data_IF_205630848339
#
_entry.id   IF_205630848339
#
_cell.length_a   1.000
_cell.length_b   1.000
_cell.length_c   1.000
_cell.angle_alpha   90.00
_cell.angle_beta   90.00
_cell.angle_gamma   90.00
#
_symmetry.space_group_name_H-M   'P 1'
#
loop_
_entity.id
_entity.type
_entity.pdbx_description
1 polymer ?
#
# COMPACT_ATOMS: atom_id res chain seq x y z
N UNK A 1 -3.06 -34.67 -44.62
CA UNK A 1 -3.71 -33.39 -44.35
C UNK A 1 -4.27 -33.88 -42.88
N UNK A 2 -3.91 -33.25 -41.56
CA UNK A 2 -4.96 -32.84 -41.21
C UNK A 2 -4.22 -31.84 -39.43
N UNK A 3 -4.26 -31.07 -39.39
CA UNK A 3 -3.38 -29.77 -38.50
C UNK A 3 -4.91 -30.32 -37.50
N UNK A 4 -4.39 -30.39 -36.52
CA UNK A 4 -4.71 -30.06 -34.83
C UNK A 4 -3.87 -29.79 -33.56
N UNK A 5 -3.06 -29.04 -33.75
CA UNK A 5 -3.16 -27.54 -32.98
C UNK A 5 -3.90 -28.33 -30.81
N UNK A 6 -2.54 -29.05 -30.28
CA UNK A 6 -3.39 -28.71 -28.87
C UNK A 6 -2.34 -27.48 -28.20
N UNK A 7 -3.33 -26.77 -27.85
CA UNK A 7 -2.56 -25.58 -27.43
C UNK A 7 -2.16 -25.56 -25.89
N UNK A 8 -0.52 -25.77 -25.80
CA UNK A 8 -0.06 -25.21 -24.61
C UNK A 8 -0.84 -24.12 -23.69
N UNK A 9 -1.59 -24.27 -22.87
CA UNK A 9 -1.90 -23.24 -21.85
C UNK A 9 -0.85 -23.54 -20.69
N UNK A 10 -0.22 -22.83 -20.84
CA UNK A 10 0.79 -22.52 -19.69
C UNK A 10 -0.44 -21.60 -18.66
N UNK A 11 -0.68 -21.65 -17.55
CA UNK A 11 -1.42 -21.50 -16.56
C UNK A 11 0.32 -20.32 -15.83
N UNK A 12 0.03 -19.37 -15.86
CA UNK A 12 0.85 -18.28 -15.07
C UNK A 12 0.45 -18.25 -14.09
N UNK A 13 0.46 -18.80 -13.18
CA UNK A 13 -0.02 -19.00 -11.40
C UNK A 13 1.29 -17.39 -10.99
N UNK A 14 0.66 -16.58 -11.34
CA UNK A 14 1.12 -15.22 -10.91
C UNK A 14 1.03 -15.89 -9.01
N UNK A 15 1.62 -16.17 -8.56
CA UNK A 15 1.65 -15.91 -6.97
C UNK A 15 1.93 -14.36 -6.47
N UNK A 16 1.37 -13.26 -6.39
CA UNK A 16 1.02 -12.54 -5.51
C UNK A 16 1.00 -12.77 -4.19
N UNK A 17 2.12 -12.70 -3.72
CA UNK A 17 2.55 -12.35 -1.99
C UNK A 17 1.41 -11.58 -1.57
N UNK A 18 0.49 -12.24 -1.22
CA UNK A 18 -0.66 -11.27 -0.58
C UNK A 18 0.11 -10.67 0.55
N UNK A 19 0.86 -9.71 0.92
CA UNK A 19 0.74 -9.40 2.50
C UNK A 19 -0.63 -9.20 3.03
N UNK A 20 -0.64 -10.05 4.39
CA UNK A 20 -1.73 -10.01 5.16
C UNK A 20 -1.99 -8.40 5.63
N UNK A 21 -2.36 -7.42 4.42
CA UNK A 21 -2.73 -6.02 4.95
C UNK A 21 -4.70 -5.87 5.52
N UNK A 22 -5.22 -6.91 5.30
CA UNK A 22 -6.95 -7.26 5.90
C UNK A 22 -6.70 -6.46 7.21
N UNK A 23 -6.14 -6.21 7.78
CA UNK A 23 -6.01 -5.23 9.58
C UNK A 23 -5.64 -3.88 9.11
N UNK A 24 -5.27 -3.34 8.04
CA UNK A 24 -4.97 -2.00 7.62
C UNK A 24 -6.45 -1.38 7.40
N UNK A 25 -6.37 -0.32 8.94
CA UNK A 25 -8.03 0.60 8.59
C UNK A 25 -7.88 1.30 7.39
N UNK A 26 -8.86 1.78 6.81
CA UNK A 26 -9.08 3.29 6.22
C UNK A 26 -8.19 4.11 6.53
N UNK A 27 -7.68 5.40 6.03
CA UNK A 27 -6.94 6.55 6.31
C UNK A 27 -6.53 7.45 5.31
N UNK A 28 -6.90 8.80 5.33
CA UNK A 28 -6.64 9.83 4.78
C UNK A 28 -5.18 10.29 5.18
N UNK A 29 -4.15 10.57 4.80
CA UNK A 29 -3.30 11.82 5.36
C UNK A 29 -1.94 12.34 4.16
N UNK A 30 -2.07 14.14 4.92
CA UNK A 30 -1.41 14.94 3.98
C UNK A 30 -0.03 14.74 4.44
N UNK A 31 0.94 14.21 3.32
CA UNK A 31 2.92 14.30 4.21
C UNK A 31 3.29 15.46 3.21
N UNK A 32 4.58 15.58 3.72
CA UNK A 32 5.26 16.93 3.47
C UNK A 32 5.31 17.02 2.75
N UNK A 33 5.61 17.82 1.41
CA UNK A 33 5.70 17.64 0.26
C UNK A 33 4.45 17.78 -0.73
N UNK A 34 3.30 17.77 -0.14
CA UNK A 34 1.92 17.97 -0.70
C UNK A 34 1.65 16.43 -1.05
N UNK A 35 2.40 15.47 -0.46
CA UNK A 35 1.84 14.10 -1.04
C UNK A 35 0.41 13.54 -0.34
N UNK A 36 -0.77 13.26 -0.87
CA UNK A 36 -1.71 12.61 -0.60
C UNK A 36 -1.21 11.19 -0.21
N UNK A 37 -1.51 10.70 1.24
CA UNK A 37 -1.90 9.21 1.46
C UNK A 37 -2.99 8.86 1.70
N UNK A 38 -3.59 7.73 0.92
CA UNK A 38 -4.72 7.16 1.04
C UNK A 38 -4.55 5.80 1.15
N UNK A 39 -5.71 4.80 2.29
CA UNK A 39 -5.08 3.22 2.14
C UNK A 39 -7.20 3.21 2.07
N UNK A 40 -7.67 2.43 1.51
CA UNK A 40 -8.66 1.76 1.65
C UNK A 40 -8.47 0.62 3.15
N UNK A 41 -9.58 0.05 3.78
CA UNK A 41 -9.49 -0.91 4.47
C UNK A 41 -9.35 -2.26 3.70
N UNK A 42 -8.37 -2.92 4.69
CA UNK A 42 -7.84 -3.95 4.24
C UNK A 42 -7.44 -3.96 2.48
N UNK A 43 -6.97 -2.89 1.38
CA UNK A 43 -6.97 -2.52 0.62
C UNK A 43 -5.62 -2.18 0.12
N UNK A 44 -4.88 -1.65 -1.12
CA UNK A 44 -3.49 -1.03 -1.17
C UNK A 44 -3.82 0.31 -0.75
N UNK A 45 -2.50 0.94 -0.71
CA UNK A 45 -1.90 2.31 -0.15
C UNK A 45 -1.91 3.06 -1.41
N UNK A 46 -2.56 4.22 -1.61
CA UNK A 46 -2.03 4.63 -2.49
C UNK A 46 -0.94 6.22 -2.07
N UNK A 47 0.07 6.10 -2.60
CA UNK A 47 0.77 7.39 -2.40
C UNK A 47 0.89 8.48 -3.75
N UNK A 48 0.76 10.11 -3.46
CA UNK A 48 0.42 10.58 -4.24
C UNK A 48 -0.53 10.41 -6.09
N UNK A 49 -1.63 9.34 -5.05
CA UNK A 49 -3.10 9.05 -6.47
C UNK A 49 -2.24 7.84 -7.02
N UNK A 50 -1.46 7.27 -6.96
CA UNK A 50 -0.70 5.70 -7.95
C UNK A 50 -0.60 4.84 -6.35
N UNK A 51 -0.75 3.47 -6.49
CA UNK A 51 -0.85 2.64 -6.32
C UNK A 51 0.61 2.13 -5.82
N UNK A 52 1.04 1.75 -4.63
CA UNK A 52 1.98 1.59 -3.53
C UNK A 52 2.57 0.00 -2.98
N UNK A 53 3.38 -0.40 -3.19
CA UNK A 53 3.52 -1.74 -2.63
C UNK A 53 3.66 -1.51 -1.35
N UNK A 54 2.33 -2.13 -0.71
CA UNK A 54 2.02 -2.68 0.65
C UNK A 54 2.11 -3.49 1.49
N UNK A 55 3.11 -3.87 2.32
CA UNK A 55 3.49 -5.20 3.21
C UNK A 55 3.02 -4.99 4.52
N UNK A 56 2.47 -5.78 5.28
CA UNK A 56 2.47 -5.79 6.45
C UNK A 56 4.01 -6.21 7.39
N UNK A 57 4.48 -5.27 8.54
CA UNK A 57 5.66 -5.59 8.78
C UNK A 57 5.66 -6.73 10.38
N UNK A 58 4.61 -6.30 11.29
CA UNK A 58 3.51 -6.86 11.83
C UNK A 58 2.34 -6.51 11.68
N UNK A 59 1.29 -6.77 12.91
CA UNK A 59 -0.24 -6.99 13.15
C UNK A 59 -0.66 -5.26 13.11
N UNK A 60 0.16 -4.66 13.39
CA UNK A 60 -0.24 -3.26 13.78
C UNK A 60 1.29 -2.29 12.76
N UNK A 61 1.77 -2.70 12.26
CA UNK A 61 2.81 -2.09 11.36
C UNK A 61 2.76 -2.46 9.85
N UNK A 62 2.60 -0.93 8.57
CA UNK A 62 2.52 -1.32 7.76
C UNK A 62 3.29 -0.39 7.19
N UNK A 63 3.92 -0.81 6.02
CA UNK A 63 4.91 0.11 5.04
C UNK A 63 4.49 -0.36 3.59
N UNK A 64 4.08 1.57 3.21
CA UNK A 64 3.85 1.67 1.76
C UNK A 64 5.11 2.05 0.80
N UNK A 65 5.53 1.61 -0.15
CA UNK A 65 6.42 2.15 -0.82
C UNK A 65 5.97 2.09 -2.66
N UNK A 66 6.26 3.79 -3.21
CA UNK A 66 5.79 4.20 -4.43
C UNK A 66 6.39 5.09 -4.93
N UNK A 67 7.06 5.53 -5.65
CA UNK A 67 7.50 7.13 -6.47
C UNK A 67 8.81 7.03 -5.75
N UNK A 68 9.32 6.57 -4.81
CA UNK A 68 10.77 6.61 -4.28
C UNK A 68 10.41 7.39 -2.66
N UNK A 69 9.55 7.09 -2.58
CA UNK A 69 8.75 7.25 -0.96
C UNK A 69 8.28 5.97 -0.25
N UNK A 70 8.74 6.02 0.95
CA UNK A 70 8.55 4.69 1.80
C UNK A 70 7.84 6.11 3.07
N UNK A 71 6.24 5.17 2.95
CA UNK A 71 5.55 5.12 3.82
C UNK A 71 5.16 4.29 5.18
N UNK A 72 5.46 4.86 6.48
CA UNK A 72 4.85 3.65 7.53
C UNK A 72 4.23 4.42 8.37
N UNK A 73 2.93 3.45 8.66
CA UNK A 73 1.90 2.90 9.11
C UNK A 73 1.71 2.25 10.55
N UNK A 74 1.52 3.42 11.35
CA UNK A 74 1.59 2.31 12.64
C UNK A 74 -0.38 2.53 13.61
N UNK A 75 -0.95 1.94 13.40
CA UNK A 75 -2.26 1.40 13.86
C UNK A 75 -2.17 1.57 15.61
N UNK A 76 -2.11 2.71 16.00
CA UNK A 76 -2.63 2.89 17.63
C UNK A 76 -3.83 2.62 18.31
N UNK A 77 -4.61 2.43 17.39
CA UNK A 77 -6.18 1.82 17.70
C UNK A 77 -6.68 1.95 16.58
N UNK A 78 -7.85 1.06 16.11
CA UNK A 78 -9.51 1.34 15.39
C UNK A 78 -9.08 3.02 14.63
N UNK A 79 -9.13 3.51 15.51
CA UNK A 79 -9.49 4.92 15.06
C UNK A 79 -8.26 5.60 14.77
N UNK A 80 -7.23 5.46 15.03
CA UNK A 80 -6.14 6.72 15.29
C UNK A 80 -5.17 5.20 14.67
N UNK A 81 -4.33 6.22 13.47
CA UNK A 81 -3.17 6.10 12.98
C UNK A 81 -1.98 7.25 13.16
N UNK A 82 -0.73 6.52 13.31
CA UNK A 82 0.46 7.54 12.76
C UNK A 82 0.98 7.08 11.39
N UNK A 83 0.96 7.70 10.83
CA UNK A 83 1.28 8.23 9.15
C UNK A 83 3.32 8.83 9.69
N UNK A 84 3.86 8.38 8.48
CA UNK A 84 5.58 8.81 8.62
C UNK A 84 5.91 8.45 7.05
N UNK A 85 6.20 9.31 6.43
CA UNK A 85 6.69 9.47 5.45
C UNK A 85 8.61 9.62 5.39
N UNK A 86 9.34 9.17 4.46
CA UNK A 86 10.60 9.48 4.53
C UNK A 86 11.10 9.15 2.53
N UNK A 87 12.04 9.79 2.36
CA UNK A 87 12.42 9.71 0.98
C UNK A 87 12.09 10.81 0.07
N UNK A 88 11.94 10.90 -1.02
CA UNK A 88 11.80 11.88 -2.16
C UNK A 88 10.86 13.07 -2.28
N UNK A 89 11.26 13.99 -1.52
CA UNK A 89 10.56 15.06 -1.04
C UNK A 89 9.37 15.13 -0.29
N UNK A 90 9.51 14.11 0.94
CA UNK A 90 8.56 13.84 1.92
C UNK A 90 9.47 12.91 3.37
N UNK A 91 9.41 14.06 4.06
CA UNK A 91 9.87 13.59 5.27
C UNK A 91 9.47 13.84 6.79
N UNK A 92 8.87 13.50 7.23
CA UNK A 92 8.51 14.04 8.59
C UNK A 92 6.83 12.96 8.62
N UNK A 93 6.19 13.72 9.65
CA UNK A 93 5.07 12.68 10.59
C UNK A 93 4.12 13.47 9.06
N UNK A 94 3.17 12.64 8.87
CA UNK A 94 1.73 13.07 8.04
C UNK A 94 0.87 12.95 9.04
N UNK A 95 0.01 13.98 8.80
CA UNK A 95 -1.14 14.61 9.47
C UNK A 95 -2.30 13.58 9.07
N UNK A 96 -2.78 13.13 9.68
CA UNK A 96 -4.01 12.59 9.41
C UNK A 96 -5.37 13.26 9.08
N UNK A 97 -6.19 13.33 7.94
CA UNK A 97 -7.71 13.74 7.65
C UNK A 97 -8.36 13.03 8.95
N UNK A 98 -8.85 13.71 9.81
CA UNK A 98 -10.13 13.39 10.46
C UNK A 98 -11.21 14.11 9.92
N UNK A 99 -12.25 13.33 9.54
CA UNK A 99 -13.43 13.98 8.97
C UNK A 99 -14.50 14.52 9.83
#
# INVERSE_FOLDING_TARGET
>A
MRNTLTVLLLLAIANTAHADISSLPLFDADCPGKIAVHADSGGPVTIAGKEAETKSIDDNHFEAKGSGITVSIEVIDDETVKVTAAGKGSNGVCPTLED
#
